data_IF_300041042222
#
_entry.id   IF_300041042222
#
_cell.length_a   1.000
_cell.length_b   1.000
_cell.length_c   1.000
_cell.angle_alpha   90.00
_cell.angle_beta   90.00
_cell.angle_gamma   90.00
#
_symmetry.space_group_name_H-M   'P 1'
#
loop_
_entity.id
_entity.type
_entity.pdbx_description
1 polymer ?
#
# COMPACT_ATOMS: atom_id res chain seq x y z
N UNK A 1 -10.70 -3.10 -17.76
CA UNK A 1 -9.95 -2.58 -16.81
C UNK A 1 -9.04 -1.66 -17.05
N UNK A 2 -8.54 -0.69 -16.85
CA UNK A 2 -7.63 0.54 -16.99
C UNK A 2 -6.29 -0.02 -17.32
N UNK A 3 -5.35 -0.65 -18.54
CA UNK A 3 -4.18 -0.83 -18.09
C UNK A 3 -3.13 0.22 -18.03
N UNK A 4 -3.29 1.50 -18.40
CA UNK A 4 -2.36 2.79 -18.25
C UNK A 4 -2.76 2.93 -16.70
N UNK A 5 -3.37 2.92 -16.14
CA UNK A 5 -3.39 3.36 -14.51
C UNK A 5 -2.24 2.03 -14.02
N UNK A 6 -2.31 1.03 -14.47
CA UNK A 6 -1.44 0.02 -13.49
C UNK A 6 0.17 -0.20 -14.39
N UNK A 7 0.68 0.04 -15.69
CA UNK A 7 1.47 0.69 -15.60
C UNK A 7 1.71 1.83 -15.40
N UNK A 8 1.16 3.03 -14.84
CA UNK A 8 1.62 3.80 -14.28
C UNK A 8 2.17 3.44 -12.75
N UNK A 9 1.28 2.74 -11.90
CA UNK A 9 1.82 2.20 -10.50
C UNK A 9 2.89 1.90 -11.13
N UNK A 10 3.57 0.96 -12.12
CA UNK A 10 4.26 -0.04 -12.54
C UNK A 10 5.70 1.05 -12.29
N UNK A 11 5.47 1.90 -13.04
CA UNK A 11 6.42 2.78 -13.43
C UNK A 11 6.88 4.18 -12.17
N UNK A 12 5.97 4.23 -11.76
CA UNK A 12 6.36 5.53 -10.35
C UNK A 12 6.34 4.54 -9.06
N UNK A 13 6.63 3.38 -8.63
CA UNK A 13 7.10 2.80 -7.83
C UNK A 13 8.56 3.02 -7.65
N UNK A 14 8.70 3.65 -6.55
CA UNK A 14 9.67 4.04 -5.43
C UNK A 14 10.95 3.14 -5.53
N UNK A 15 12.41 3.15 -5.50
CA UNK A 15 13.07 2.44 -4.88
C UNK A 15 13.28 1.40 -4.10
N UNK A 16 12.32 2.03 -2.90
CA UNK A 16 12.31 1.32 -1.47
C UNK A 16 11.20 0.80 -1.46
N UNK A 17 10.21 0.71 -2.95
CA UNK A 17 8.70 0.34 -2.90
C UNK A 17 7.66 0.82 -2.27
N UNK A 18 8.01 2.30 -1.99
CA UNK A 18 6.47 2.88 -1.85
C UNK A 18 6.29 3.69 -3.02
N UNK A 19 4.79 4.58 -2.86
CA UNK A 19 4.84 5.60 -3.79
C UNK A 19 4.85 7.03 -2.98
N UNK A 20 4.93 8.18 -4.20
CA UNK A 20 4.72 8.91 -3.36
C UNK A 20 3.91 9.75 -2.35
N UNK A 21 4.36 10.21 -1.16
CA UNK A 21 3.96 11.66 -0.13
C UNK A 21 3.73 12.68 -0.85
N UNK A 22 2.78 13.25 -1.53
CA UNK A 22 2.71 15.00 -1.99
C UNK A 22 2.56 15.43 -0.81
N UNK A 23 2.09 15.69 0.32
CA UNK A 23 1.62 16.28 1.07
C UNK A 23 1.57 15.82 2.78
N UNK A 24 1.88 14.49 2.93
CA UNK A 24 1.85 13.60 3.96
C UNK A 24 2.43 12.52 4.34
N UNK A 25 3.20 12.06 5.29
CA UNK A 25 3.34 10.61 5.80
C UNK A 25 2.62 10.03 5.24
N UNK A 26 1.37 9.78 5.13
CA UNK A 26 -0.31 9.33 5.37
C UNK A 26 -0.17 9.16 4.32
N UNK A 27 -0.17 10.45 3.30
CA UNK A 27 -0.75 10.19 1.74
C UNK A 27 0.23 8.68 1.07
N UNK A 28 1.90 8.64 1.95
CA UNK A 28 2.04 7.84 1.22
C UNK A 28 1.61 6.47 2.07
N UNK A 29 1.50 6.42 2.97
CA UNK A 29 0.50 4.91 3.59
C UNK A 29 -0.58 4.22 2.99
N UNK A 30 -1.30 5.69 2.30
CA UNK A 30 -2.16 5.38 1.85
C UNK A 30 -1.72 4.98 0.11
N UNK A 31 -1.29 5.81 -0.63
CA UNK A 31 -0.85 5.29 -1.68
C UNK A 31 0.04 4.12 -1.86
N UNK A 32 0.51 3.95 -0.75
CA UNK A 32 1.12 2.05 -1.12
C UNK A 32 0.72 1.16 -0.66
N UNK A 33 -0.83 1.31 0.13
CA UNK A 33 -1.46 0.45 0.39
C UNK A 33 -2.38 -0.07 -0.89
N UNK A 34 -3.14 1.63 -1.47
CA UNK A 34 -4.03 0.91 -2.42
C UNK A 34 -3.08 0.77 -3.81
N UNK A 35 -1.86 0.88 -3.78
CA UNK A 35 -0.78 -0.03 -5.05
C UNK A 35 -0.56 -1.14 -4.70
N UNK A 36 -0.36 -1.55 -3.76
CA UNK A 36 0.55 -2.75 -3.30
C UNK A 36 -1.34 -3.46 -3.37
N UNK A 37 -2.57 -3.21 -2.89
CA UNK A 37 -3.92 -4.17 -3.19
C UNK A 37 -4.10 -4.58 -4.77
N UNK A 38 -3.85 -2.93 -5.48
CA UNK A 38 -3.88 -3.40 -7.32
C UNK A 38 -3.26 -3.99 -7.35
N UNK A 39 -1.64 -4.48 -7.22
CA UNK A 39 -1.09 -4.91 -7.55
C UNK A 39 -1.06 -6.72 -7.49
N UNK A 40 -1.41 -6.96 -5.69
CA UNK A 40 -1.67 -8.50 -5.45
C UNK A 40 -3.14 -8.63 -6.50
N UNK A 41 -3.80 -8.03 -6.59
CA UNK A 41 -5.13 -8.50 -7.46
C UNK A 41 -4.69 -8.72 -8.52
N UNK A 42 -3.92 -7.98 -9.14
CA UNK A 42 -3.66 -8.18 -11.05
C UNK A 42 -3.24 -9.60 -11.03
N UNK A 43 -1.76 -9.76 -9.47
CA UNK A 43 -1.28 -10.84 -9.73
C UNK A 43 -1.79 -12.07 -9.55
N UNK A 44 -3.27 -12.14 -8.70
CA UNK A 44 -3.67 -13.47 -8.71
C UNK A 44 -4.34 -13.12 -10.54
N UNK A 45 -4.67 -12.72 -10.99
CA UNK A 45 -5.81 -12.49 -12.12
C UNK A 45 -4.53 -13.06 -13.60
N UNK A 46 -3.51 -12.32 -13.78
CA UNK A 46 -2.86 -12.65 -14.91
C UNK A 46 -1.22 -13.29 -14.41
N UNK A 47 -1.15 -14.36 -15.33
CA UNK A 47 0.04 -15.62 -15.10
C UNK A 47 1.52 -14.43 -15.83
N UNK A 48 1.37 -13.77 -16.53
CA UNK A 48 2.76 -13.10 -17.79
C UNK A 48 2.92 -12.18 -16.83
N UNK A 49 2.58 -11.52 -15.39
CA UNK A 49 2.77 -10.25 -14.47
C UNK A 49 3.24 -10.52 -13.47
N UNK A 50 3.10 -12.21 -12.89
CA UNK A 50 2.91 -12.49 -11.38
C UNK A 50 4.22 -12.12 -11.25
N UNK A 51 5.30 -13.05 -11.59
CA UNK A 51 6.64 -12.66 -11.32
C UNK A 51 7.27 -11.15 -10.60
N UNK A 52 7.03 -10.17 -11.68
CA UNK A 52 7.52 -9.01 -11.47
C UNK A 52 6.39 -8.50 -10.66
N UNK A 53 5.10 -8.78 -10.16
CA UNK A 53 3.76 -8.29 -9.51
C UNK A 53 4.76 -8.62 -8.11
N UNK A 54 4.70 -9.85 -8.19
CA UNK A 54 5.81 -10.22 -6.52
C UNK A 54 6.45 -9.75 -6.12
N UNK A 55 7.75 -9.81 -6.73
CA UNK A 55 8.76 -8.54 -5.80
C UNK A 55 8.34 -7.26 -6.03
N UNK A 56 7.98 -6.51 -6.52
CA UNK A 56 6.78 -5.18 -6.52
C UNK A 56 6.41 -5.28 -5.49
N UNK A 57 5.38 -6.50 -4.80
CA UNK A 57 4.88 -6.59 -3.74
C UNK A 57 5.30 -6.79 -2.51
N UNK A 58 6.27 -7.88 -2.63
CA UNK A 58 6.93 -7.59 -1.83
C UNK A 58 8.19 -6.38 -1.18
N UNK A 59 8.78 -5.71 -1.97
CA UNK A 59 9.45 -4.04 -1.97
C UNK A 59 8.12 -3.59 -1.33
N UNK A 60 7.01 -3.27 -1.91
CA UNK A 60 6.40 -2.32 -0.63
C UNK A 60 5.17 -2.47 0.44
N UNK A 61 5.56 -4.19 0.27
CA UNK A 61 5.15 -4.56 1.93
C UNK A 61 6.29 -4.10 2.62
N UNK A 62 7.14 -4.19 2.29
CA UNK A 62 8.34 -3.70 2.88
C UNK A 62 8.20 -2.76 4.13
N UNK A 63 8.20 -1.81 2.90
CA UNK A 63 8.32 -0.22 2.88
C UNK A 63 7.04 0.03 3.51
N UNK A 64 5.93 -0.41 3.57
CA UNK A 64 4.49 -0.06 4.41
C UNK A 64 4.47 -0.23 5.78
N UNK A 65 5.50 -1.68 6.14
CA UNK A 65 5.86 -2.36 7.52
C UNK A 65 6.60 -1.00 8.34
N UNK A 66 8.06 -0.48 7.72
CA UNK A 66 8.53 0.59 7.79
C UNK A 66 7.68 2.10 8.43
N UNK A 67 7.33 2.05 7.28
CA UNK A 67 6.17 3.49 7.41
C UNK A 67 4.91 3.59 8.27
N UNK A 68 4.54 2.06 8.54
CA UNK A 68 3.39 2.03 9.83
C UNK A 68 4.03 1.63 10.89
N UNK A 69 5.18 1.05 11.08
CA UNK A 69 6.08 1.47 12.43
C UNK A 69 6.27 2.66 12.83
N UNK A 70 6.72 3.96 11.98
CA UNK A 70 6.83 5.57 12.23
C UNK A 70 5.22 6.31 12.35
N UNK A 71 4.52 5.13 11.90
CA UNK A 71 3.16 6.08 11.76
C UNK A 71 3.06 6.61 13.16
N UNK A 72 2.94 8.53 12.98
CA UNK A 72 2.35 8.95 14.07
C UNK A 72 1.06 9.55 13.86
N UNK A 73 -0.27 8.63 14.53
CA UNK A 73 -1.28 9.33 14.43
C UNK A 73 -1.89 10.52 14.83
N UNK A 74 -1.13 11.15 16.20
CA UNK A 74 -1.55 12.40 16.44
C UNK A 74 -1.38 13.68 15.80
N UNK A 75 -0.21 13.20 14.79
CA UNK A 75 0.81 14.18 13.94
C UNK A 75 0.07 14.24 12.93
N UNK A 76 -0.76 13.64 11.87
CA UNK A 76 -1.67 13.33 11.39
C UNK A 76 -2.90 14.30 11.11
N UNK A 77 -3.33 14.93 10.45
CA UNK A 77 -4.46 15.73 9.97
C UNK A 77 -5.82 14.13 9.12
N UNK A 78 -6.84 13.80 9.88
CA UNK A 78 -7.58 12.89 9.82
C UNK A 78 -8.48 12.25 8.73
N UNK A 79 -9.13 13.78 7.74
CA UNK A 79 -10.40 13.56 7.48
C UNK A 79 -9.96 12.51 6.59
N UNK A 80 -11.32 11.48 6.85
CA UNK A 80 -11.21 10.79 6.08
C UNK A 80 -9.66 9.53 5.84
N UNK A 81 -8.97 9.58 6.41
CA UNK A 81 -7.87 8.63 6.98
C UNK A 81 -8.28 7.63 7.68
N UNK A 82 -8.92 7.94 8.19
CA UNK A 82 -9.28 6.82 9.46
C UNK A 82 -10.32 5.75 9.04
N UNK A 83 -11.14 5.59 7.83
CA UNK A 83 -11.81 4.94 7.21
C UNK A 83 -11.22 4.41 6.39
N UNK A 84 -10.40 5.16 5.47
CA UNK A 84 -9.94 4.53 4.35
C UNK A 84 -8.43 3.90 5.02
N UNK A 85 -7.82 3.24 5.29
CA UNK A 85 -6.28 2.97 6.06
C UNK A 85 -6.92 1.90 6.70
N UNK A 86 -8.32 1.42 7.62
CA UNK A 86 -8.36 0.28 8.20
C UNK A 86 -9.43 -0.38 6.93
N UNK A 87 -10.04 -0.03 5.83
CA UNK A 87 -10.39 -0.42 4.89
C UNK A 87 -9.49 -1.57 3.77
N UNK A 88 -8.29 -0.49 3.39
CA UNK A 88 -7.44 -1.42 2.67
C UNK A 88 -6.75 -2.24 3.27
N UNK A 89 -6.28 -1.93 4.74
CA UNK A 89 -5.87 -3.32 5.21
C UNK A 89 -6.55 -4.06 5.41
N UNK A 90 -7.31 -4.08 6.42
CA UNK A 90 -8.87 -5.10 5.92
C UNK A 90 -8.64 -6.25 4.21
N UNK A 91 -9.17 -5.25 3.22
CA UNK A 91 -9.11 -5.90 1.81
C UNK A 91 -7.44 -6.45 1.63
N UNK A 92 -6.33 -6.03 2.15
CA UNK A 92 -5.08 -6.73 1.88
C UNK A 92 -4.87 -7.77 3.20
N UNK A 93 -5.50 -7.82 4.09
CA UNK A 93 -5.66 -9.38 4.69
C UNK A 93 -6.62 -10.18 4.43
N UNK A 94 -7.59 -10.41 2.89
CA UNK A 94 -8.08 -11.53 2.12
C UNK A 94 -7.08 -11.28 0.97
N UNK A 95 -6.06 -10.87 1.07
CA UNK A 95 -4.80 -11.13 -0.11
C UNK A 95 -3.90 -11.52 0.53
N UNK A 96 -4.01 -12.20 2.04
CA UNK A 96 -2.83 -13.03 2.59
C UNK A 96 -1.95 -11.87 3.43
N UNK A 97 -2.01 -10.57 3.39
CA UNK A 97 -1.01 -9.46 4.22
C UNK A 97 -1.31 -9.48 4.94
N UNK A 98 -1.19 -9.37 5.89
CA UNK A 98 -1.24 -8.36 7.52
C UNK A 98 -0.01 -7.58 8.46
N UNK A 99 -0.71 -6.57 8.67
CA UNK A 99 0.14 -5.66 9.50
C UNK A 99 0.13 -5.59 10.88
N UNK A 100 1.00 -5.91 11.52
CA UNK A 100 1.09 -5.39 13.28
C UNK A 100 1.59 -4.16 13.21
N UNK A 101 1.50 -3.02 13.76
CA UNK A 101 1.71 -1.87 13.87
C UNK A 101 1.57 -0.99 14.97
N UNK A 102 2.13 -0.09 16.02
CA UNK A 102 1.13 0.04 17.19
C UNK A 102 0.35 1.49 16.93
N UNK A 103 -0.20 1.82 16.35
CA UNK A 103 -1.34 2.39 15.71
C UNK A 103 -2.37 2.02 15.22
N UNK A 104 -2.06 0.57 14.93
CA UNK A 104 -3.17 -0.24 14.97
C UNK A 104 -4.52 -0.60 15.37
N UNK A 105 -4.29 -0.39 16.91
CA UNK A 105 -5.51 -0.68 17.65
C UNK A 105 -6.57 0.80 18.07
N UNK A 106 -5.63 1.89 17.29
CA UNK A 106 -6.12 2.87 17.80
C UNK A 106 -7.07 3.25 16.38
N UNK A 107 -7.08 2.14 15.13
CA UNK A 107 -7.62 2.26 13.95
C UNK A 107 -8.55 1.51 13.85
#
# INVERSE_FOLDING_TARGET
>A
LFPEAYDYLKKTQSEDGSWAAETSDADGIINTLAALLALKKQERKFEAARADNARRCEAAEASLRRMLQRWDLEATDRVGLEILVPNLLKLLEVEGLDFDFPARKAL
#
